data_IF_045481366120
#
_entry.id   IF_045481366120
#
_cell.length_a   1.000
_cell.length_b   1.000
_cell.length_c   1.000
_cell.angle_alpha   90.00
_cell.angle_beta   90.00
_cell.angle_gamma   90.00
#
_symmetry.space_group_name_H-M   'P 1'
#
loop_
_entity.id
_entity.type
_entity.pdbx_description
1 polymer ?
#
# COMPACT_ATOMS: atom_id res chain seq x y z
N UNK A 1 7.84 -4.53 -4.59
CA UNK A 1 8.45 -3.75 -3.12
C UNK A 1 8.16 -4.53 -2.21
N UNK A 2 9.62 -5.21 -1.65
CA UNK A 2 9.76 -5.31 -0.23
C UNK A 2 10.51 -4.50 1.01
N UNK A 3 11.09 -5.35 1.87
CA UNK A 3 11.56 -4.67 3.31
C UNK A 3 12.70 -3.61 3.00
N UNK A 4 13.59 -4.83 2.06
CA UNK A 4 15.16 -3.70 1.55
C UNK A 4 14.64 -2.44 0.65
N UNK A 5 13.74 -2.43 0.03
CA UNK A 5 13.37 -1.21 -1.07
C UNK A 5 12.94 -0.06 0.19
N UNK A 6 11.90 -0.34 1.19
CA UNK A 6 11.53 0.42 2.30
C UNK A 6 11.88 1.02 3.03
N UNK A 7 12.77 0.09 3.69
CA UNK A 7 14.18 0.70 4.18
C UNK A 7 14.81 1.55 3.49
N UNK A 8 15.07 1.83 2.26
CA UNK A 8 15.78 2.76 2.12
C UNK A 8 14.72 3.96 1.41
N UNK A 9 13.53 4.50 1.75
CA UNK A 9 12.34 5.36 1.71
C UNK A 9 12.96 6.15 3.08
N UNK A 10 12.71 7.44 2.62
CA UNK A 10 12.36 8.21 4.00
C UNK A 10 11.81 7.68 5.31
N UNK A 11 12.31 8.35 6.26
CA UNK A 11 11.26 8.35 7.32
C UNK A 11 10.20 8.18 7.41
N UNK A 12 9.14 7.44 7.85
CA UNK A 12 7.95 7.68 8.02
C UNK A 12 7.37 7.13 6.68
N UNK A 13 7.94 6.95 5.42
CA UNK A 13 7.31 6.36 3.97
C UNK A 13 6.48 4.90 4.67
N UNK A 14 5.58 5.02 3.87
CA UNK A 14 4.84 3.78 3.90
C UNK A 14 4.31 3.47 2.32
N UNK A 15 4.04 2.16 2.28
CA UNK A 15 3.13 1.18 1.51
C UNK A 15 2.16 1.80 0.76
N UNK A 16 2.09 1.72 -0.75
CA UNK A 16 0.44 2.12 -1.02
C UNK A 16 0.50 1.51 -2.29
N UNK A 17 -0.34 0.14 -2.67
CA UNK A 17 -0.86 -0.46 -4.05
C UNK A 17 -2.70 -0.16 -4.23
N UNK A 18 -2.52 -0.12 -5.49
CA UNK A 18 -4.06 -0.28 -5.87
C UNK A 18 -5.01 -1.35 -6.15
N UNK A 19 -4.30 -2.60 -6.05
CA UNK A 19 -5.18 -3.36 -6.22
C UNK A 19 -5.67 -3.98 -7.40
N UNK A 20 -6.20 -5.39 -7.90
CA UNK A 20 -5.56 -6.28 -7.06
C UNK A 20 -3.84 -6.52 -6.79
N UNK A 21 -3.16 -6.79 -5.92
CA UNK A 21 -1.67 -7.53 -6.03
C UNK A 21 -1.44 -9.01 -5.95
N UNK A 22 -0.16 -8.82 -7.03
CA UNK A 22 0.30 -10.05 -6.70
C UNK A 22 1.65 -10.36 -6.11
N UNK A 23 1.41 -10.95 -4.51
CA UNK A 23 2.44 -11.34 -3.76
C UNK A 23 3.46 -12.04 -4.55
N UNK A 24 4.87 -11.84 -3.59
CA UNK A 24 6.00 -12.34 -4.64
C UNK A 24 6.64 -11.79 -5.98
N UNK A 25 5.27 -10.81 -6.79
CA UNK A 25 6.28 -10.02 -8.02
C UNK A 25 6.27 -8.58 -7.83
N UNK A 26 4.98 -8.20 -7.66
CA UNK A 26 5.42 -6.80 -7.35
C UNK A 26 5.25 -6.21 -5.75
N UNK A 27 4.82 -7.25 -5.20
CA UNK A 27 4.45 -6.83 -3.48
C UNK A 27 5.05 -7.96 -2.79
N UNK A 28 5.73 -8.26 -1.87
CA UNK A 28 6.02 -8.66 -0.44
C UNK A 28 4.72 -9.13 0.03
N UNK A 29 4.47 -10.23 0.93
CA UNK A 29 3.62 -10.76 1.90
C UNK A 29 3.66 -9.58 3.32
N UNK A 30 5.53 -9.62 3.54
CA UNK A 30 5.87 -9.16 4.92
C UNK A 30 5.51 -7.30 4.73
N UNK A 31 5.67 -7.02 2.98
CA UNK A 31 5.38 -5.67 3.39
C UNK A 31 3.74 -5.35 3.00
N UNK A 32 2.51 -6.21 2.28
CA UNK A 32 1.73 -5.64 2.54
C UNK A 32 1.15 -6.56 3.42
N UNK A 33 1.43 -6.93 4.62
CA UNK A 33 0.68 -7.14 5.43
C UNK A 33 1.40 -6.50 7.06
N UNK A 34 2.63 -6.02 6.68
CA UNK A 34 3.23 -5.30 7.45
C UNK A 34 2.86 -4.03 8.31
N UNK A 35 3.22 -3.32 9.32
CA UNK A 35 2.62 -1.75 9.80
C UNK A 35 2.75 -1.08 8.79
N UNK A 36 4.18 -1.27 8.20
CA UNK A 36 4.61 0.04 7.26
C UNK A 36 3.91 0.21 5.42
N UNK A 37 2.18 -0.03 6.04
CA UNK A 37 1.35 -0.34 4.84
C UNK A 37 0.40 0.89 4.68
N UNK A 38 -0.29 1.54 3.77
CA UNK A 38 -1.80 2.01 3.42
C UNK A 38 -2.07 1.77 2.48
N UNK A 39 -2.40 0.58 2.22
CA UNK A 39 -3.07 0.00 1.05
C UNK A 39 -4.71 -0.56 1.18
N UNK A 40 -5.33 -1.11 2.19
CA UNK A 40 -6.37 -0.98 2.71
C UNK A 40 -7.15 0.60 3.14
N UNK A 41 -6.44 1.24 3.25
CA UNK A 41 -6.92 2.79 3.77
C UNK A 41 -6.79 3.53 2.78
N UNK A 42 -6.29 3.30 1.29
CA UNK A 42 -6.36 3.83 -0.01
C UNK A 42 -7.01 2.92 -0.51
N UNK A 43 -7.55 1.71 -0.25
CA UNK A 43 -8.97 1.02 -1.06
C UNK A 43 -10.53 1.61 -0.33
N UNK A 44 -10.36 1.80 1.08
CA UNK A 44 -11.60 2.24 1.72
C UNK A 44 -11.82 3.37 0.96
N UNK A 45 -10.51 4.70 1.32
CA UNK A 45 -10.28 6.17 0.46
C UNK A 45 -11.32 5.84 -1.01
N UNK A 46 -11.43 4.76 -1.63
CA UNK A 46 -12.08 4.77 -2.80
C UNK A 46 -13.09 5.23 -3.32
N UNK A 47 -13.81 4.58 -1.80
CA UNK A 47 -15.55 5.18 -1.48
C UNK A 47 -15.75 6.36 -1.29
N UNK A 48 -14.75 6.81 -0.23
CA UNK A 48 -15.26 8.29 0.57
C UNK A 48 -15.08 9.40 -1.05
N UNK A 49 -13.71 9.54 -1.53
CA UNK A 49 -13.70 10.24 -2.96
C UNK A 49 -14.50 9.82 -4.27
N UNK A 50 -15.14 8.88 -4.53
CA UNK A 50 -16.02 8.80 -5.00
C UNK A 50 -17.67 9.30 -4.53
N UNK A 51 -17.90 9.45 -3.55
CA UNK A 51 -18.59 10.10 -2.46
C UNK A 51 -18.91 11.40 -3.09
N UNK A 52 -17.62 11.90 -3.16
CA UNK A 52 -17.11 13.42 -2.92
C UNK A 52 -17.35 14.02 -4.52
N UNK A 53 -17.06 13.10 -5.46
CA UNK A 53 -17.56 13.83 -6.92
C UNK A 53 -18.90 13.49 -7.26
N UNK A 54 -19.24 12.31 -6.96
CA UNK A 54 -20.51 12.16 -7.30
C UNK A 54 -22.19 13.16 -6.52
#
# INVERSE_FOLDING_TARGET
MDRALLERAKPGAFALHDLPAHRGLEITDEVMDGDRQAIWDQAENRLHAQKAIL
#
